data_IF_154029382383
#
_entry.id   IF_154029382383
#
_cell.length_a   1.000
_cell.length_b   1.000
_cell.length_c   1.000
_cell.angle_alpha   90.00
_cell.angle_beta   90.00
_cell.angle_gamma   90.00
#
_symmetry.space_group_name_H-M   'P 1'
#
loop_
_entity.id
_entity.type
_entity.pdbx_description
1 polymer ?
#
# COMPACT_ATOMS: atom_id res chain seq x y z
N UNK A 1 -3.81 25.17 16.48
CA UNK A 1 -4.16 24.22 16.45
C UNK A 1 -3.70 23.04 16.33
N UNK A 2 -4.08 21.76 16.71
CA UNK A 2 -3.06 20.54 16.80
C UNK A 2 -4.36 19.62 15.20
N UNK A 3 -3.18 18.99 15.26
CA UNK A 3 -3.94 17.87 14.20
C UNK A 3 -5.62 17.17 14.57
N UNK A 4 -5.34 16.95 15.71
CA UNK A 4 -6.76 16.19 16.08
C UNK A 4 -7.92 17.24 16.58
N UNK A 5 -7.18 18.24 16.97
CA UNK A 5 -8.71 19.76 16.73
C UNK A 5 -9.21 19.92 15.39
N UNK A 6 -8.13 20.11 14.27
CA UNK A 6 -8.58 20.37 13.07
C UNK A 6 -9.11 18.83 12.79
N UNK A 7 -8.95 17.35 12.45
CA UNK A 7 -10.06 16.63 12.84
C UNK A 7 -11.19 16.51 12.74
N UNK A 8 -11.69 16.67 14.69
CA UNK A 8 -12.60 17.01 15.49
C UNK A 8 -13.46 17.59 14.28
N UNK A 9 -13.07 19.18 13.92
CA UNK A 9 -13.98 20.00 13.00
C UNK A 9 -14.25 19.42 11.97
N UNK A 10 -13.33 18.55 11.40
CA UNK A 10 -13.84 18.18 9.60
C UNK A 10 -14.95 16.98 10.14
N UNK A 11 -15.05 16.34 10.82
CA UNK A 11 -15.78 15.10 11.41
C UNK A 11 -16.92 15.97 11.51
N UNK A 12 -17.12 17.37 12.48
CA UNK A 12 -18.76 17.67 12.51
C UNK A 12 -19.12 18.11 11.49
N UNK A 13 -17.99 19.01 10.40
CA UNK A 13 -18.31 19.94 9.64
C UNK A 13 -18.93 18.67 8.26
N UNK A 14 -18.96 17.09 8.31
CA UNK A 14 -18.60 16.37 7.52
C UNK A 14 -20.28 15.52 7.73
N UNK A 15 -20.76 15.75 9.32
CA UNK A 15 -21.35 15.48 9.97
C UNK A 15 -21.14 13.92 10.32
N UNK A 16 -19.94 13.43 10.07
CA UNK A 16 -19.59 12.34 10.70
C UNK A 16 -19.38 12.12 11.94
N UNK A 17 -20.29 11.16 12.84
CA UNK A 17 -20.00 11.44 14.11
C UNK A 17 -20.19 9.57 14.94
N UNK A 18 -19.82 8.89 14.02
CA UNK A 18 -19.15 7.57 14.43
C UNK A 18 -17.29 7.34 14.96
N UNK A 19 -17.00 8.57 15.24
CA UNK A 19 -15.55 8.60 15.22
C UNK A 19 -15.22 9.32 16.96
N UNK A 20 -13.73 8.10 17.17
CA UNK A 20 -13.27 8.81 18.50
C UNK A 20 -11.90 8.93 18.13
N UNK A 21 -11.26 10.49 19.01
CA UNK A 21 -10.06 10.82 18.79
C UNK A 21 -9.02 10.88 20.15
N UNK A 22 -7.96 9.65 20.06
CA UNK A 22 -7.16 9.96 21.50
C UNK A 22 -6.06 10.59 20.84
N UNK A 23 -5.82 11.73 22.33
CA UNK A 23 -3.77 11.88 22.25
C UNK A 23 -3.26 10.86 22.66
N UNK A 24 -2.79 10.38 21.96
CA UNK A 24 -1.92 8.65 22.43
C UNK A 24 -0.47 8.70 22.01
N UNK A 25 0.36 7.80 22.57
CA UNK A 25 1.30 7.62 21.74
C UNK A 25 0.92 6.22 21.00
N UNK A 26 1.42 5.62 20.63
CA UNK A 26 1.71 4.64 19.96
C UNK A 26 2.27 2.84 20.91
N UNK A 27 2.92 3.29 21.82
CA UNK A 27 3.43 2.79 22.67
C UNK A 27 1.98 2.31 23.89
N UNK A 28 1.24 3.56 24.07
CA UNK A 28 -0.24 3.65 25.21
C UNK A 28 -1.51 2.98 24.38
N UNK A 29 -1.06 2.17 23.34
CA UNK A 29 -2.63 1.46 22.35
C UNK A 29 -3.40 0.76 23.11
N UNK A 30 -2.75 0.69 24.17
CA UNK A 30 -3.08 -1.05 25.00
C UNK A 30 -4.74 -0.12 25.81
N UNK A 31 -3.99 1.00 26.25
CA UNK A 31 -5.10 1.91 27.13
C UNK A 31 -6.56 2.07 26.32
N UNK A 32 -6.44 1.94 24.58
CA UNK A 32 -7.44 2.06 23.90
C UNK A 32 -8.48 0.70 24.38
N UNK A 33 -9.57 0.76 24.44
CA UNK A 33 -10.31 -0.92 24.74
C UNK A 33 -10.87 -1.42 23.74
N UNK A 34 -10.97 -2.88 23.66
CA UNK A 34 -11.02 -3.36 22.31
C UNK A 34 -9.83 -4.04 21.74
N UNK A 35 -10.50 -4.92 20.03
CA UNK A 35 -9.91 -4.84 19.42
C UNK A 35 -10.30 -4.61 17.78
N UNK A 36 -9.60 -4.38 17.38
CA UNK A 36 -9.81 -3.76 15.52
C UNK A 36 -9.85 -5.09 14.19
N UNK A 37 -10.78 -4.60 13.66
CA UNK A 37 -10.67 -5.67 12.24
C UNK A 37 -9.91 -4.89 11.09
N UNK A 38 -9.65 -3.52 11.24
CA UNK A 38 -8.70 -2.81 10.59
C UNK A 38 -7.77 -2.10 11.27
N UNK A 39 -6.63 -2.20 11.53
CA UNK A 39 -5.64 -1.25 11.42
C UNK A 39 -5.11 -0.43 10.44
N UNK A 40 -5.17 1.04 10.50
CA UNK A 40 -4.40 1.82 9.18
C UNK A 40 -3.25 2.66 9.53
N UNK A 41 -1.76 2.36 9.45
CA UNK A 41 -0.88 2.62 9.92
C UNK A 41 0.15 3.16 8.58
N UNK A 42 0.08 4.36 8.24
CA UNK A 42 0.39 5.29 6.94
C UNK A 42 1.71 6.11 7.13
N UNK A 43 2.80 6.08 7.08
CA UNK A 43 3.31 7.52 7.38
C UNK A 43 4.34 6.99 8.73
N UNK A 44 3.90 6.04 9.73
CA UNK A 44 4.07 6.03 10.77
C UNK A 44 5.46 5.92 11.76
N UNK A 45 5.17 4.55 11.50
CA UNK A 45 6.29 3.31 11.75
C UNK A 45 7.57 3.66 11.95
N UNK A 46 8.31 4.05 10.50
CA UNK A 46 9.20 3.98 10.33
C UNK A 46 10.18 5.67 11.07
N UNK A 47 8.70 6.46 11.34
CA UNK A 47 9.13 7.76 12.32
C UNK A 47 9.48 7.70 14.02
N UNK A 48 9.45 5.95 13.98
CA UNK A 48 9.64 5.87 15.98
C UNK A 48 10.74 5.61 16.18
N UNK A 49 11.56 5.99 17.36
CA UNK A 49 12.58 5.69 17.54
C UNK A 49 13.03 3.90 18.02
N UNK A 50 11.79 3.01 18.51
CA UNK A 50 11.51 2.36 18.14
C UNK A 50 10.78 1.51 17.51
N UNK A 51 10.54 1.07 16.06
CA UNK A 51 9.33 0.64 15.08
C UNK A 51 9.11 -0.42 15.89
N UNK A 52 9.99 -1.61 16.48
CA UNK A 52 9.15 -3.11 16.61
C UNK A 52 8.22 -2.90 18.03
N UNK A 53 8.97 -1.91 18.84
CA UNK A 53 7.55 -1.75 19.83
C UNK A 53 6.59 -1.45 19.43
N UNK A 54 6.70 -0.48 18.59
CA UNK A 54 5.38 0.35 17.69
C UNK A 54 4.32 -1.07 17.13
N UNK A 55 5.32 -1.85 16.24
CA UNK A 55 4.74 -2.58 15.65
C UNK A 55 3.49 -4.09 16.78
N UNK A 56 4.64 -4.15 17.48
CA UNK A 56 3.99 -5.04 18.85
C UNK A 56 2.79 -4.20 19.35
N UNK A 57 2.86 -3.25 19.59
CA UNK A 57 1.83 -2.82 20.24
C UNK A 57 0.63 -2.61 19.53
N UNK A 58 0.33 -2.16 17.87
CA UNK A 58 -0.37 -2.22 17.06
C UNK A 58 -0.86 -3.43 16.61
N UNK A 59 -0.15 -4.88 16.86
CA UNK A 59 -0.01 -6.60 16.37
C UNK A 59 -1.30 -6.49 17.70
N UNK A 60 -1.16 -6.44 18.90
CA UNK A 60 -1.93 -6.75 20.19
C UNK A 60 -3.79 -6.42 20.01
N UNK A 61 -3.69 -5.24 19.40
CA UNK A 61 -4.92 -4.81 19.15
C UNK A 61 -5.96 -5.72 17.78
N UNK A 62 -4.78 -5.98 17.03
CA UNK A 62 -5.42 -6.70 15.89
C UNK A 62 -6.31 -8.10 16.19
N UNK A 63 -7.69 -7.59 15.91
CA UNK A 63 -8.78 -8.98 16.07
C UNK A 63 -7.86 -10.06 15.44
N UNK A 64 -8.42 -11.69 15.66
CA UNK A 64 -8.54 -12.54 14.91
C UNK A 64 -8.61 -12.23 13.60
N UNK A 65 -8.93 -12.65 12.49
CA UNK A 65 -9.02 -12.33 11.06
C UNK A 65 -9.16 -11.17 10.26
N UNK A 66 -8.29 -10.27 11.61
CA UNK A 66 -8.06 -8.61 10.86
C UNK A 66 -6.84 -8.12 10.40
N UNK A 67 -7.57 -7.04 9.24
CA UNK A 67 -6.00 -6.84 8.61
C UNK A 67 -5.14 -5.35 9.11
N UNK A 68 -4.06 -5.54 9.18
CA UNK A 68 -3.46 -3.85 8.96
C UNK A 68 -2.66 -3.84 8.17
N UNK A 69 -2.97 -2.49 7.79
CA UNK A 69 -2.40 -1.79 6.48
C UNK A 69 -1.18 -1.14 6.93
N UNK A 70 -0.26 -1.28 6.42
CA UNK A 70 1.27 -0.69 6.92
C UNK A 70 2.13 0.52 5.83
N UNK A 71 2.15 1.28 5.36
CA UNK A 71 2.94 1.76 4.93
C UNK A 71 4.62 2.13 5.38
N UNK A 72 5.61 2.11 5.10
CA UNK A 72 7.10 2.61 5.71
C UNK A 72 7.80 2.95 4.33
N UNK A 73 9.16 3.97 4.55
CA UNK A 73 9.69 4.31 3.66
C UNK A 73 11.02 3.15 3.41
N UNK A 74 11.20 3.07 2.10
CA UNK A 74 12.23 2.31 1.41
C UNK A 74 13.76 2.78 1.03
N UNK A 75 14.47 1.79 1.21
CA UNK A 75 16.20 2.13 0.86
C UNK A 75 16.74 2.50 0.34
N UNK A 76 16.40 1.88 -0.93
CA UNK A 76 16.92 1.95 -2.40
C UNK A 76 16.29 2.95 -3.28
N UNK A 77 15.03 2.94 -3.39
CA UNK A 77 13.96 4.33 -3.69
C UNK A 77 14.25 5.56 -3.30
N UNK A 78 14.58 5.61 -2.01
CA UNK A 78 15.18 6.93 -1.49
C UNK A 78 16.41 7.03 -1.15
N UNK A 79 17.21 6.66 -1.95
CA UNK A 79 18.75 6.46 -1.89
C UNK A 79 19.05 8.10 -1.76
N UNK A 80 18.89 9.24 -2.63
CA UNK A 80 19.05 10.29 -3.08
C UNK A 80 18.76 11.13 -1.92
N UNK A 81 17.52 10.49 -1.50
CA UNK A 81 16.82 11.37 -0.02
C UNK A 81 17.56 11.58 0.97
N UNK A 82 18.21 10.12 1.23
CA UNK A 82 19.01 9.85 2.46
C UNK A 82 20.56 10.91 2.31
N UNK A 83 21.01 10.74 0.83
CA UNK A 83 21.96 11.69 0.69
C UNK A 83 22.25 13.45 1.14
N UNK A 84 21.20 13.62 0.77
CA UNK A 84 20.43 15.29 0.70
C UNK A 84 20.25 15.37 2.30
N UNK A 85 19.32 14.39 2.99
CA UNK A 85 18.95 15.07 4.50
C UNK A 85 20.46 14.43 5.09
N UNK A 86 21.68 13.86 4.90
CA UNK A 86 23.05 13.83 5.34
C UNK A 86 23.31 15.20 4.80
N UNK A 87 23.99 15.31 3.95
CA UNK A 87 24.25 16.47 3.48
C UNK A 87 24.00 18.06 4.15
N UNK A 88 22.52 17.85 3.99
CA UNK A 88 21.83 19.38 4.43
C UNK A 88 22.22 19.28 6.28
N UNK A 89 22.27 17.80 7.05
CA UNK A 89 22.40 17.97 8.23
C UNK A 89 23.72 18.25 8.59
N UNK A 90 24.78 18.11 7.70
CA UNK A 90 26.65 18.06 8.01
C UNK A 90 26.41 19.95 7.82
N UNK A 91 25.67 20.21 6.74
CA UNK A 91 25.83 21.61 6.99
C UNK A 91 25.28 22.80 7.67
N UNK A 92 24.25 22.07 8.16
CA UNK A 92 23.46 22.96 9.73
C UNK A 92 24.50 23.16 10.67
N UNK A 93 25.52 22.19 10.88
CA UNK A 93 26.59 22.04 11.98
C UNK A 93 25.90 22.18 13.32
N UNK A 94 26.17 23.26 14.27
CA UNK A 94 25.59 23.64 15.31
C UNK A 94 23.84 24.44 15.39
N UNK A 95 23.10 23.87 13.86
CA UNK A 95 22.05 24.38 13.97
C UNK A 95 20.97 22.98 13.51
N UNK A 96 21.91 21.87 13.14
CA UNK A 96 21.22 20.68 13.18
C UNK A 96 20.01 20.41 13.98
N UNK A 97 18.53 19.95 13.58
CA UNK A 97 17.42 20.24 14.00
C UNK A 97 16.58 21.65 14.20
N UNK A 98 17.20 22.47 13.60
CA UNK A 98 16.74 23.62 13.27
C UNK A 98 16.00 23.51 11.81
N UNK A 99 14.67 22.90 12.12
CA UNK A 99 14.26 22.90 10.18
C UNK A 99 14.01 24.43 9.47
N UNK A 100 13.81 25.56 10.00
CA UNK A 100 14.12 26.69 9.15
C UNK A 100 15.22 26.33 8.46
N UNK A 101 16.48 26.69 9.46
CA UNK A 101 17.53 26.67 8.90
C UNK A 101 18.08 25.72 7.62
N UNK A 102 17.43 24.18 7.90
CA UNK A 102 17.61 22.98 7.27
C UNK A 102 17.15 23.00 5.68
N UNK A 103 15.79 23.57 5.73
CA UNK A 103 15.05 23.62 4.34
C UNK A 103 15.61 25.37 3.79
N UNK A 104 16.07 25.99 4.55
CA UNK A 104 16.71 27.27 3.80
C UNK A 104 18.58 26.48 3.13
N UNK A 105 19.41 25.63 4.12
CA UNK A 105 20.65 25.19 3.84
C UNK A 105 20.28 24.13 2.03
N UNK A 106 18.99 23.21 2.42
CA UNK A 106 18.57 22.26 1.59
C UNK A 106 18.51 22.62 0.12
N UNK A 107 17.51 24.13 0.30
CA UNK A 107 17.12 24.67 -1.32
C UNK A 107 18.33 25.52 -1.71
N UNK A 108 19.27 25.69 -1.10
CA UNK A 108 20.61 26.65 -1.30
C UNK A 108 21.41 25.75 -2.20
N UNK A 109 21.38 24.02 -1.58
CA UNK A 109 22.00 23.40 -2.14
C UNK A 109 21.26 22.76 -3.36
N UNK A 110 20.71 22.56 -3.70
CA UNK A 110 19.58 21.88 -5.15
C UNK A 110 19.87 23.45 -5.64
N UNK A 111 19.59 24.55 -5.49
CA UNK A 111 20.04 25.70 -6.49
C UNK A 111 21.41 25.70 -6.44
N UNK A 112 22.30 25.38 -6.24
CA UNK A 112 23.74 25.29 -6.48
C UNK A 112 24.57 24.33 -7.44
N UNK A 113 24.06 22.82 -6.92
CA UNK A 113 24.51 22.07 -7.16
C UNK A 113 24.72 21.98 -8.85
N UNK A 114 25.64 21.20 -9.61
CA UNK A 114 25.16 21.20 -11.02
C UNK A 114 24.48 20.49 -11.89
N UNK A 115 23.95 20.94 -13.23
CA UNK A 115 22.22 20.01 -13.35
C UNK A 115 22.23 19.15 -13.96
N UNK A 116 23.33 18.55 -14.62
CA UNK A 116 23.70 17.04 -14.47
C UNK A 116 23.96 16.40 -12.93
N UNK A 117 23.84 16.82 -11.85
CA UNK A 117 24.17 15.97 -10.41
C UNK A 117 23.03 14.85 -10.38
N UNK A 118 23.01 14.05 -10.13
CA UNK A 118 22.21 12.82 -10.31
C UNK A 118 20.91 13.27 -8.98
N UNK A 119 21.41 13.61 -7.66
CA UNK A 119 20.41 14.28 -6.70
C UNK A 119 19.35 15.22 -6.75
N UNK A 120 20.06 15.94 -8.32
CA UNK A 120 19.40 16.83 -8.79
C UNK A 120 18.13 16.48 -9.90
N UNK A 121 19.04 15.41 -10.32
CA UNK A 121 18.00 14.70 -11.47
C UNK A 121 16.52 14.66 -11.07
N UNK A 122 17.05 13.42 -10.25
CA UNK A 122 16.04 12.70 -9.22
C UNK A 122 15.18 13.64 -8.67
N UNK A 123 15.47 14.20 -7.83
CA UNK A 123 14.40 15.64 -7.42
C UNK A 123 13.47 16.31 -8.39
N UNK A 124 13.96 16.60 -9.54
CA UNK A 124 13.16 17.17 -10.12
C UNK A 124 12.27 16.24 -11.21
N UNK A 125 13.13 15.22 -11.46
CA UNK A 125 11.72 13.92 -12.07
C UNK A 125 10.90 13.20 -11.01
N UNK A 126 11.26 13.32 -10.10
CA UNK A 126 9.84 12.84 -9.03
C UNK A 126 9.32 13.24 -7.90
N UNK A 127 9.95 14.66 -7.54
CA UNK A 127 9.34 15.34 -5.94
C UNK A 127 9.41 17.02 -5.86
N UNK A 128 9.56 17.61 -7.55
CA UNK A 128 9.73 18.48 -7.31
C UNK A 128 8.55 19.55 -7.52
N UNK A 129 7.05 19.16 -7.68
CA UNK A 129 6.15 19.34 -7.29
C UNK A 129 5.52 19.64 -5.76
N UNK A 130 6.07 18.37 -5.17
CA UNK A 130 5.33 18.26 -3.64
C UNK A 130 6.87 19.42 -2.88
N UNK A 131 7.69 19.48 -3.25
CA UNK A 131 8.92 20.13 -2.34
C UNK A 131 8.69 21.24 -2.33
N UNK A 132 7.89 21.90 -3.26
CA UNK A 132 7.60 23.10 -3.21
C UNK A 132 7.33 24.26 -2.10
N UNK A 133 6.35 23.45 -1.14
CA UNK A 133 5.98 24.01 -0.04
C UNK A 133 7.37 23.79 1.33
N UNK A 134 7.37 24.66 1.99
CA UNK A 134 8.49 24.30 3.32
C UNK A 134 8.20 23.16 4.38
N UNK A 135 6.74 23.01 3.98
CA UNK A 135 6.25 21.84 5.28
C UNK A 135 6.87 20.33 4.79
N UNK A 136 6.37 20.49 3.28
CA UNK A 136 6.88 19.06 2.43
C UNK A 136 8.17 19.06 2.19
N UNK A 137 9.08 19.79 2.11
CA UNK A 137 10.50 19.93 1.68
C UNK A 137 10.98 19.47 3.04
N UNK A 138 10.33 20.09 4.47
CA UNK A 138 10.93 20.24 5.13
C UNK A 138 11.02 18.20 6.02
N UNK A 139 9.65 17.99 5.73
CA UNK A 139 9.41 16.29 5.86
C UNK A 139 9.99 15.51 5.11
N UNK A 140 10.25 16.18 3.58
CA UNK A 140 11.41 15.23 2.64
C UNK A 140 13.01 15.13 3.04
N UNK A 141 13.72 15.74 3.54
CA UNK A 141 14.87 16.18 3.37
C UNK A 141 15.46 16.96 4.89
N UNK A 142 14.43 16.90 6.06
CA UNK A 142 15.27 17.95 7.43
C UNK A 142 14.29 16.78 8.63
N UNK A 143 13.82 15.87 8.07
CA UNK A 143 13.27 14.93 9.44
C UNK A 143 14.25 14.44 10.20
N UNK A 144 13.95 14.53 11.30
CA UNK A 144 15.07 14.34 12.21
C UNK A 144 15.22 12.63 12.78
N UNK A 145 13.91 11.91 12.47
CA UNK A 145 14.12 10.49 13.03
C UNK A 145 13.49 9.66 11.70
N UNK A 146 13.82 8.59 11.02
CA UNK A 146 13.43 7.79 9.61
C UNK A 146 13.88 6.97 9.62
N UNK A 147 14.00 5.65 9.58
CA UNK A 147 13.99 4.40 9.33
C UNK A 147 13.81 3.78 8.20
N UNK A 148 14.49 3.83 6.79
CA UNK A 148 14.32 3.21 5.65
C UNK A 148 14.60 2.06 5.86
N UNK A 149 13.74 0.64 4.93
CA UNK A 149 14.02 -0.35 4.91
C UNK A 149 14.11 -0.38 3.53
N UNK A 150 14.97 -2.03 2.94
CA UNK A 150 15.04 -2.80 2.57
C UNK A 150 14.26 -4.28 2.62
N UNK A 151 13.80 -4.94 1.68
CA UNK A 151 12.84 -6.53 1.65
C UNK A 151 13.91 -7.03 3.12
N UNK A 152 15.04 -7.28 3.69
CA UNK A 152 15.30 -8.00 4.45
C UNK A 152 14.86 -7.24 5.90
N UNK A 153 15.37 -5.90 6.06
CA UNK A 153 14.85 -5.48 7.16
C UNK A 153 13.54 -5.30 7.45
N UNK A 154 12.76 -5.34 6.44
CA UNK A 154 11.17 -4.97 6.55
C UNK A 154 10.36 -6.24 7.07
N UNK A 155 10.86 -7.37 6.49
CA UNK A 155 10.99 -8.69 6.92
C UNK A 155 11.09 -9.12 8.73
N UNK A 156 12.09 -8.48 8.91
CA UNK A 156 12.78 -8.66 10.32
C UNK A 156 11.40 -7.53 10.79
N UNK A 157 11.01 -6.32 10.69
CA UNK A 157 9.33 -5.65 11.42
C UNK A 157 8.54 -6.26 11.40
N UNK A 158 8.08 -6.95 10.12
CA UNK A 158 6.94 -7.77 9.71
C UNK A 158 6.98 -9.30 10.89
N UNK A 159 8.38 -10.15 10.99
CA UNK A 159 8.21 -10.88 11.87
C UNK A 159 8.08 -10.44 13.47
N UNK A 160 8.60 -9.29 13.63
CA UNK A 160 9.00 -9.08 15.21
C UNK A 160 7.19 -8.47 15.77
N UNK A 161 6.36 -8.29 14.51
CA UNK A 161 4.76 -8.31 14.80
C UNK A 161 4.05 -9.65 15.22
N UNK A 162 4.98 -10.50 15.35
CA UNK A 162 4.64 -11.92 15.26
C UNK A 162 2.51 -12.06 14.02
N UNK A 163 2.77 -11.54 13.25
CA UNK A 163 1.65 -11.29 12.42
C UNK A 163 1.82 -11.83 11.47
N UNK A 164 0.99 -12.54 10.03
CA UNK A 164 1.27 -12.99 9.06
C UNK A 164 1.30 -12.19 8.27
N UNK A 165 1.91 -12.12 7.17
CA UNK A 165 2.51 -11.36 5.81
C UNK A 165 1.41 -11.89 4.80
N UNK A 166 0.17 -11.06 4.34
CA UNK A 166 -0.41 -11.08 3.48
C UNK A 166 -0.38 -10.91 2.15
N UNK A 167 0.32 -9.46 1.96
CA UNK A 167 1.34 -9.24 0.87
C UNK A 167 1.24 -7.49 0.83
N UNK A 168 1.91 -7.23 -0.44
CA UNK A 168 1.95 -6.39 -0.82
C UNK A 168 0.60 -5.33 -1.52
N UNK A 169 0.28 -4.31 -1.33
CA UNK A 169 -0.77 -3.45 -1.99
C UNK A 169 -0.83 -3.43 -3.88
N UNK A 170 0.51 -3.36 -3.91
CA UNK A 170 0.40 -3.33 -5.64
C UNK A 170 0.96 -4.58 -6.21
N UNK A 171 0.36 -5.96 -5.85
CA UNK A 171 0.57 -6.71 -6.41
C UNK A 171 1.72 -7.23 -7.73
N UNK A 172 1.30 -6.36 -8.67
CA UNK A 172 2.00 -6.35 -10.22
C UNK A 172 3.32 -5.96 -10.32
N UNK A 173 3.87 -5.15 -9.40
CA UNK A 173 5.32 -4.53 -8.97
C UNK A 173 6.00 -5.34 -8.59
N UNK A 174 5.70 -6.37 -8.03
CA UNK A 174 6.44 -7.54 -7.19
C UNK A 174 6.10 -8.93 -8.19
N UNK A 175 5.61 -9.08 -9.21
CA UNK A 175 6.02 -9.91 -10.19
C UNK A 175 7.18 -9.76 -11.02
N UNK A 176 7.86 -10.71 -10.62
CA UNK A 176 9.28 -11.38 -11.34
C UNK A 176 9.31 -11.32 -12.59
N UNK A 177 8.00 -11.91 -13.29
CA UNK A 177 7.82 -11.90 -14.58
C UNK A 177 8.08 -10.27 -15.53
N UNK A 178 7.76 -9.58 -15.18
CA UNK A 178 7.66 -8.21 -15.58
C UNK A 178 9.43 -8.14 -15.88
N UNK A 179 10.05 -8.17 -15.08
CA UNK A 179 11.88 -8.03 -15.19
C UNK A 179 12.14 -9.19 -15.92
N UNK A 180 12.10 -10.21 -15.82
CA UNK A 180 13.29 -11.30 -15.67
C UNK A 180 12.56 -12.47 -17.11
N UNK A 181 10.72 -12.25 -17.06
CA UNK A 181 9.79 -13.18 -18.37
C UNK A 181 10.53 -13.67 -19.54
N UNK A 182 11.01 -12.34 -20.15
CA UNK A 182 12.15 -12.87 -21.51
C UNK A 182 13.38 -13.86 -21.25
N UNK A 183 13.59 -13.86 -19.96
CA UNK A 183 14.73 -15.10 -20.07
C UNK A 183 14.08 -16.49 -19.12
N UNK A 184 13.89 -17.49 -19.96
CA UNK A 184 12.95 -18.60 -19.24
C UNK A 184 14.59 -19.38 -18.37
N UNK A 185 15.64 -19.15 -18.88
CA UNK A 185 17.36 -19.74 -17.96
C UNK A 185 16.92 -19.12 -16.02
N UNK A 186 16.57 -17.96 -16.59
CA UNK A 186 16.38 -17.10 -15.14
C UNK A 186 15.48 -17.44 -14.46
N UNK A 187 14.36 -17.01 -14.73
CA UNK A 187 13.23 -17.46 -14.14
C UNK A 187 13.46 -18.86 -13.70
N UNK A 188 13.79 -20.08 -14.38
CA UNK A 188 13.73 -21.29 -13.60
C UNK A 188 15.40 -21.41 -12.02
N UNK A 189 15.81 -20.91 -12.19
CA UNK A 189 16.87 -20.17 -11.24
C UNK A 189 16.29 -19.21 -10.07
N UNK A 190 15.22 -18.62 -10.57
CA UNK A 190 14.46 -17.65 -9.52
C UNK A 190 13.03 -18.60 -8.78
N UNK A 191 12.90 -19.33 -10.04
CA UNK A 191 12.00 -20.59 -8.86
C UNK A 191 12.23 -21.17 -7.62
N UNK A 192 13.76 -21.44 -7.60
CA UNK A 192 14.14 -21.90 -6.83
C UNK A 192 14.46 -21.30 -5.29
N UNK A 193 14.32 -19.68 -5.70
CA UNK A 193 14.27 -18.55 -4.42
C UNK A 193 12.96 -18.84 -3.53
N UNK A 194 12.97 -18.86 -2.27
CA UNK A 194 12.14 -18.20 -1.30
C UNK A 194 11.54 -17.33 -1.71
N UNK A 195 10.02 -16.95 -1.01
CA UNK A 195 9.40 -16.04 -1.57
C UNK A 195 9.58 -14.40 -1.16
N UNK A 196 10.60 -14.39 -0.01
CA UNK A 196 11.28 -13.57 0.36
C UNK A 196 12.59 -13.09 -0.65
N UNK A 197 13.36 -14.17 -0.46
CA UNK A 197 14.45 -13.58 -1.75
C UNK A 197 13.75 -13.68 -3.46
N UNK A 198 12.57 -13.67 -3.33
CA UNK A 198 12.08 -13.50 -4.72
C UNK A 198 11.80 -11.68 -5.08
N UNK A 199 11.16 -11.42 -3.41
CA UNK A 199 10.75 -10.09 -3.41
C UNK A 199 12.61 -9.35 -3.05
N UNK A 200 13.22 -9.58 -2.50
CA UNK A 200 14.53 -9.26 -2.85
C UNK A 200 15.23 -9.27 -4.30
N UNK A 201 15.13 -10.24 -5.02
CA UNK A 201 15.04 -10.01 -6.58
C UNK A 201 14.78 -8.94 -6.72
N UNK A 202 13.43 -8.03 -6.84
CA UNK A 202 12.98 -7.63 -7.86
C UNK A 202 13.11 -6.17 -7.24
N UNK A 203 13.42 -5.75 -5.87
CA UNK A 203 13.78 -4.87 -5.28
C UNK A 203 15.20 -4.51 -5.59
N UNK A 204 16.30 -5.37 -5.43
CA UNK A 204 17.53 -5.01 -6.04
C UNK A 204 17.27 -4.94 -7.89
N UNK A 205 16.79 -5.35 -8.77
CA UNK A 205 16.16 -5.15 -10.39
C UNK A 205 15.46 -4.01 -11.11
N UNK A 206 15.03 -3.68 -9.67
CA UNK A 206 14.14 -2.56 -9.98
C UNK A 206 13.78 -1.64 -8.36
N UNK A 207 15.29 -0.80 -8.28
CA UNK A 207 15.40 -0.07 -6.99
C UNK A 207 14.26 1.38 -6.99
N UNK A 208 13.36 1.37 -7.47
CA UNK A 208 12.36 2.60 -7.35
C UNK A 208 11.48 2.61 -6.54
N UNK A 209 11.33 1.61 -6.07
CA UNK A 209 10.65 1.44 -4.31
C UNK A 209 10.75 2.35 -3.67
N UNK A 210 10.10 3.41 -3.39
CA UNK A 210 10.39 4.82 -2.68
C UNK A 210 9.60 4.67 -0.93
N UNK A 211 8.77 3.32 -1.25
CA UNK A 211 7.70 2.93 -0.30
C UNK A 211 7.41 1.65 -0.20
N UNK A 212 7.25 0.81 1.29
CA UNK A 212 6.51 -0.64 1.03
C UNK A 212 5.59 -0.30 1.29
N UNK A 213 4.14 -0.78 1.19
CA UNK A 213 2.60 -0.64 1.32
C UNK A 213 1.94 -2.06 1.52
N UNK A 214 2.16 -2.23 2.42
CA UNK A 214 1.65 -4.40 2.71
C UNK A 214 0.66 -4.19 3.81
N UNK A 215 -0.03 -5.70 3.61
CA UNK A 215 -0.78 -6.14 4.95
C UNK A 215 -0.64 -7.09 5.37
N UNK A 216 -0.90 -6.86 6.94
CA UNK A 216 -0.42 -8.17 7.63
C UNK A 216 -1.78 -8.64 8.19
N UNK A 217 -2.12 -10.31 8.86
CA UNK A 217 -3.20 -9.94 9.51
C UNK A 217 -2.80 -11.21 10.83
N UNK A 218 -3.89 -11.13 11.68
CA UNK A 218 -3.55 -11.93 13.23
C UNK A 218 -4.63 -13.60 12.65
N UNK A 219 -4.06 -14.76 12.44
CA UNK A 219 -4.68 -15.76 11.76
C UNK A 219 -5.51 -15.81 12.58
N UNK A 220 -7.10 -16.47 12.35
CA UNK A 220 -6.83 -16.98 11.19
C UNK A 220 -7.99 -16.04 9.94
N UNK A 221 -7.12 -16.26 8.83
CA UNK A 221 -7.71 -15.00 8.09
C UNK A 221 -8.65 -15.75 7.11
N UNK A 222 -9.99 -15.60 6.90
CA UNK A 222 -10.47 -16.95 6.03
C UNK A 222 -10.15 -16.19 4.61
N UNK A 223 -9.99 -17.13 3.81
CA UNK A 223 -8.94 -16.92 2.18
C UNK A 223 -10.16 -18.02 1.38
N UNK A 224 -11.76 -17.50 0.76
CA UNK A 224 -12.10 -18.12 -0.70
C UNK A 224 -11.55 -18.87 -1.06
N UNK A 225 -11.18 -19.90 -2.03
CA UNK A 225 -10.85 -20.09 -3.29
C UNK A 225 -11.47 -20.25 -4.12
N UNK A 226 -11.73 -19.43 -5.15
CA UNK A 226 -13.07 -20.07 -6.53
C UNK A 226 -12.60 -20.51 -7.35
N UNK A 227 -11.67 -21.44 -7.23
CA UNK A 227 -11.26 -22.77 -8.52
C UNK A 227 -11.88 -23.57 -8.34
N UNK A 228 -12.63 -24.06 -7.74
CA UNK A 228 -13.61 -24.65 -7.76
C UNK A 228 -14.60 -24.75 -8.61
N UNK A 229 -15.43 -25.28 -9.40
CA UNK A 229 -16.47 -25.01 -10.14
C UNK A 229 -17.78 -24.94 -9.44
N UNK A 230 -18.26 -25.86 -8.25
CA UNK A 230 -18.98 -25.72 -7.43
C UNK A 230 -19.46 -25.03 -6.43
N UNK A 231 -18.09 -24.15 -5.92
CA UNK A 231 -17.91 -23.39 -5.14
C UNK A 231 -18.22 -21.77 -5.99
N UNK A 232 -17.47 -21.81 -6.94
CA UNK A 232 -17.85 -20.47 -7.46
C UNK A 232 -19.51 -20.30 -8.26
N UNK A 233 -19.65 -21.75 -8.40
CA UNK A 233 -21.59 -21.55 -9.03
C UNK A 233 -22.55 -21.28 -8.13
N UNK A 234 -22.00 -21.43 -6.65
CA UNK A 234 -23.00 -21.40 -5.43
C UNK A 234 -22.62 -19.61 -5.01
N UNK A 235 -21.09 -19.57 -5.22
CA UNK A 235 -21.11 -17.86 -4.57
C UNK A 235 -21.88 -16.66 -5.27
N UNK A 236 -22.25 -15.87 -4.31
CA UNK A 236 -23.27 -14.35 -4.95
C UNK A 236 -22.16 -13.24 -5.28
N UNK A 237 -22.17 -12.90 -5.98
CA UNK A 237 -21.35 -12.06 -6.86
C UNK A 237 -21.89 -10.54 -6.84
N UNK A 238 -21.02 -9.23 -6.52
CA UNK A 238 -21.12 -8.02 -6.63
C UNK A 238 -20.31 -7.49 -7.17
N UNK A 239 -20.74 -6.46 -7.90
CA UNK A 239 -19.78 -5.15 -8.83
C UNK A 239 -18.82 -4.91 -7.36
N UNK A 240 -17.36 -4.76 -8.02
CA UNK A 240 -16.39 -3.95 -7.20
C UNK A 240 -16.69 -2.64 -6.63
N UNK A 241 -16.77 -2.26 -5.57
CA UNK A 241 -17.13 -0.80 -5.21
C UNK A 241 -16.34 0.38 -5.87
N UNK A 242 -15.19 -0.11 -6.02
CA UNK A 242 -14.09 0.64 -6.56
C UNK A 242 -14.15 0.43 -8.07
N UNK A 243 -15.09 0.08 -9.12
CA UNK A 243 -15.36 0.45 -10.13
C UNK A 243 -15.75 1.71 -10.29
N UNK A 244 -15.24 2.38 -11.84
CA UNK A 244 -15.68 3.68 -12.21
C UNK A 244 -16.30 3.68 -13.62
N UNK A 245 -17.13 4.05 -13.98
CA UNK A 245 -17.52 4.10 -15.23
C UNK A 245 -18.68 3.05 -15.53
N UNK A 246 -19.14 2.17 -15.04
CA UNK A 246 -19.94 1.44 -14.89
C UNK A 246 -21.65 1.80 -14.72
N UNK A 247 -22.36 1.42 -15.74
CA UNK A 247 -22.67 0.61 -16.67
C UNK A 247 -22.09 1.19 -17.78
N UNK A 248 -21.33 0.36 -18.30
CA UNK A 248 -20.64 1.03 -19.74
C UNK A 248 -19.85 0.05 -20.09
N UNK A 249 -19.98 -0.44 -21.48
CA UNK A 249 -18.01 -1.40 -22.15
C UNK A 249 -16.98 -1.27 -21.69
N UNK A 250 -16.94 0.19 -21.79
CA UNK A 250 -15.51 0.93 -21.39
C UNK A 250 -15.28 1.33 -19.87
N UNK A 251 -14.55 0.60 -19.25
CA UNK A 251 -15.00 1.09 -17.82
C UNK A 251 -13.52 1.36 -16.92
N UNK A 252 -13.36 1.68 -16.20
CA UNK A 252 -11.88 1.70 -15.10
C UNK A 252 -11.76 0.48 -14.03
N UNK A 253 -11.04 -0.52 -13.53
CA UNK A 253 -10.87 -1.33 -12.67
C UNK A 253 -10.59 -0.41 -11.22
N UNK A 254 -10.25 -1.23 -10.71
CA UNK A 254 -10.14 -0.83 -9.09
C UNK A 254 -8.61 -0.12 -9.65
N UNK A 255 -7.82 -0.25 -10.12
CA UNK A 255 -6.66 0.34 -10.65
C UNK A 255 -6.60 1.50 -11.30
N UNK A 256 -7.59 2.12 -12.14
CA UNK A 256 -7.94 2.61 -12.87
C UNK A 256 -7.33 2.63 -14.45
N UNK A 257 -7.34 1.17 -14.52
CA UNK A 257 -7.05 0.16 -15.88
C UNK A 257 -8.05 0.14 -16.81
N UNK A 258 -8.13 0.91 -17.67
CA UNK A 258 -8.99 0.63 -19.04
C UNK A 258 -9.62 -0.38 -19.40
N UNK A 259 -10.94 -1.04 -18.96
CA UNK A 259 -11.59 -2.78 -18.92
C UNK A 259 -12.49 -2.09 -20.08
N UNK A 260 -12.47 -3.66 -21.80
CA UNK A 260 -13.27 -3.23 -22.54
C UNK A 260 -14.04 -4.91 -22.24
N UNK A 261 -15.73 -4.27 -21.77
CA UNK A 261 -16.29 -5.30 -21.38
C UNK A 261 -16.94 -5.41 -23.18
N UNK A 262 -17.30 -7.17 -23.47
CA UNK A 262 -17.84 -7.73 -24.21
C UNK A 262 -19.59 -7.45 -23.75
N UNK A 263 -20.57 -7.12 -24.83
CA UNK A 263 -21.82 -6.95 -24.38
C UNK A 263 -22.15 -8.72 -23.43
N UNK A 264 -21.75 -10.11 -23.19
CA UNK A 264 -22.00 -10.74 -22.39
C UNK A 264 -21.90 -10.53 -21.30
N UNK A 265 -20.35 -9.84 -20.87
CA UNK A 265 -19.99 -9.89 -20.22
C UNK A 265 -20.36 -8.49 -18.74
N UNK A 266 -21.00 -7.50 -20.23
CA UNK A 266 -22.00 -6.22 -19.25
C UNK A 266 -23.21 -6.73 -18.75
N UNK A 267 -23.95 -7.45 -19.90
CA UNK A 267 -25.42 -8.31 -19.15
C UNK A 267 -24.95 -8.83 -18.18
N UNK A 268 -23.80 -9.95 -17.90
CA UNK A 268 -23.68 -10.34 -16.65
C UNK A 268 -23.61 -9.56 -15.29
N UNK A 269 -22.63 -8.86 -15.55
CA UNK A 269 -22.20 -7.76 -14.74
C UNK A 269 -23.38 -6.75 -14.14
N UNK A 270 -24.10 -6.23 -14.63
CA UNK A 270 -25.33 -5.48 -14.59
C UNK A 270 -26.68 -6.20 -13.77
N UNK A 271 -26.46 -7.76 -13.46
CA UNK A 271 -27.06 -8.69 -12.80
C UNK A 271 -26.51 -9.39 -11.42
N UNK A 272 -25.23 -9.00 -10.96
CA UNK A 272 -24.45 -9.04 -9.98
C UNK A 272 -24.87 -8.00 -9.04
N UNK A 273 -26.13 -8.29 -7.97
CA UNK A 273 -26.91 -7.32 -7.03
C UNK A 273 -26.39 -7.83 -5.68
N UNK A 274 -25.44 -8.75 -5.50
CA UNK A 274 -25.21 -9.40 -4.22
C UNK A 274 -26.54 -10.16 -3.56
N UNK A 275 -27.17 -10.59 -4.54
CA UNK A 275 -28.59 -11.55 -3.96
C UNK A 275 -28.44 -12.34 -4.68
N UNK A 276 -28.17 -13.31 -5.90
CA UNK A 276 -28.11 -14.15 -6.56
C UNK A 276 -27.00 -15.01 -6.68
N UNK A 277 -26.88 -16.23 -7.05
CA UNK A 277 -25.76 -17.33 -6.96
C UNK A 277 -25.67 -17.02 -8.35
N UNK A 278 -23.90 -17.16 -8.79
CA UNK A 278 -23.59 -17.19 -9.94
C UNK A 278 -24.67 -18.07 -11.12
N UNK A 279 -24.59 -19.52 -10.39
CA UNK A 279 -25.46 -20.47 -11.31
C UNK A 279 -26.95 -19.91 -11.64
N UNK A 280 -27.70 -19.22 -10.62
CA UNK A 280 -28.69 -18.61 -11.19
C UNK A 280 -28.67 -17.20 -12.55
N UNK A 281 -27.72 -16.60 -12.03
CA UNK A 281 -27.29 -15.76 -13.39
C UNK A 281 -27.29 -16.04 -14.33
N UNK A 282 -26.56 -17.48 -14.45
CA UNK A 282 -25.63 -17.88 -15.64
C UNK A 282 -27.28 -18.01 -16.80
N UNK A 283 -28.30 -18.90 -15.87
CA UNK A 283 -29.55 -19.23 -16.56
C UNK A 283 -30.16 -18.54 -18.09
N UNK A 284 -29.86 -17.02 -17.29
CA UNK A 284 -29.85 -16.11 -17.93
C UNK A 284 -29.07 -15.40 -18.78
N UNK A 285 -27.58 -15.45 -18.82
CA UNK A 285 -26.74 -15.24 -19.31
C UNK A 285 -25.67 -15.74 -20.32
N UNK A 286 -25.36 -15.14 -21.43
CA UNK A 286 -23.94 -16.02 -22.72
C UNK A 286 -22.84 -15.91 -22.04
N UNK A 287 -22.50 -15.60 -20.51
CA UNK A 287 -21.62 -15.87 -20.02
C UNK A 287 -20.96 -17.47 -19.42
N UNK A 288 -19.93 -17.99 -20.17
CA UNK A 288 -19.53 -18.91 -19.21
C UNK A 288 -18.54 -18.90 -17.89
N UNK A 289 -18.25 -19.83 -17.17
CA UNK A 289 -17.54 -19.98 -16.24
C UNK A 289 -16.30 -19.28 -16.66
N UNK A 290 -15.25 -19.35 -17.53
CA UNK A 290 -14.15 -19.24 -17.72
C UNK A 290 -14.44 -17.50 -17.69
N UNK A 291 -15.00 -16.88 -18.77
CA UNK A 291 -16.04 -15.25 -18.75
C UNK A 291 -16.12 -14.75 -17.29
N UNK A 292 -16.78 -15.61 -16.33
CA UNK A 292 -16.88 -15.07 -14.91
C UNK A 292 -15.31 -15.08 -14.44
N UNK A 293 -14.59 -16.29 -14.04
CA UNK A 293 -13.28 -16.26 -13.69
C UNK A 293 -12.23 -14.70 -14.26
N UNK A 294 -12.56 -14.44 -15.90
CA UNK A 294 -11.77 -13.70 -16.35
C UNK A 294 -12.34 -12.31 -15.84
N UNK A 295 -13.69 -12.16 -15.45
CA UNK A 295 -13.99 -10.73 -14.70
C UNK A 295 -13.71 -10.98 -12.63
N UNK A 296 -13.34 -11.90 -12.22
CA UNK A 296 -12.65 -12.38 -10.95
C UNK A 296 -11.54 -11.87 -11.26
N UNK A 297 -10.67 -12.25 -12.50
CA UNK A 297 -9.20 -12.16 -12.15
C UNK A 297 -9.03 -10.25 -12.03
N UNK A 298 -9.74 -9.84 -13.48
CA UNK A 298 -9.60 -8.19 -13.39
C UNK A 298 -10.21 -7.77 -12.18
N UNK A 299 -11.06 -8.06 -10.89
CA UNK A 299 -11.05 -7.65 -10.08
C UNK A 299 -12.47 -7.16 -10.31
N UNK A 300 -13.19 -7.12 -11.24
CA UNK A 300 -14.66 -6.03 -11.49
C UNK A 300 -15.48 -6.45 -10.80
N UNK A 301 -15.77 -8.18 -9.79
CA UNK A 301 -16.70 -8.90 -9.16
C UNK A 301 -15.91 -9.03 -8.01
N UNK A 302 -16.53 -8.66 -6.80
CA UNK A 302 -16.35 -9.20 -5.40
C UNK A 302 -17.32 -10.48 -5.26
N UNK A 303 -16.72 -11.68 -4.66
CA UNK A 303 -17.89 -12.60 -4.38
C UNK A 303 -17.90 -12.86 -2.97
N UNK A 304 -19.19 -13.48 -2.48
CA UNK A 304 -19.39 -14.01 -0.78
C UNK A 304 -19.76 -15.37 -0.63
N UNK A 305 -19.12 -16.07 -0.38
CA UNK A 305 -19.94 -17.64 -0.19
C UNK A 305 -21.06 -17.66 0.34
N UNK A 306 -22.07 -18.19 -0.29
CA UNK A 306 -23.23 -18.45 -0.04
C UNK A 306 -23.55 -19.25 1.41
N UNK A 307 -23.92 -18.46 2.49
CA UNK A 307 -23.74 -18.92 3.85
C UNK A 307 -24.72 -20.20 3.86
#
# INVERSE_FOLDING_TARGET
PGTLEVARKRCQSSGANRVEFHHLSISDVDQIPGKFDLINSVGVLHHLPDPITGIQSLAGKLAPGGIMHIFVYGELGRWEIQLMQKAIALLQGSKRGDYGDGVQVGRKVFATLPENNRIVNREKARWSWENQKDECFADMYVHPQEIDYNIDSLFQLIDASGLEFVGFSNPGFWNLERLLGRAPELMARAQELSPREQYRLIELLDPEVAHYEFFLTSPPLEKSHWQDDHALLAAIPELNPCLDGFPSRCIFNYDYQIINLSPQELEFMEKCNGSQAISQILVESQVDLAGVRKLIEQQLLILSPNP
#
